data_IF_103882729602
#
_entry.id   IF_103882729602
#
_cell.length_a   1.000
_cell.length_b   1.000
_cell.length_c   1.000
_cell.angle_alpha   90.00
_cell.angle_beta   90.00
_cell.angle_gamma   90.00
#
_symmetry.space_group_name_H-M   'P 1'
#
loop_
_entity.id
_entity.type
_entity.pdbx_description
1 polymer ?
#
# COMPACT_ATOMS: atom_id res chain seq x y z
N UNK A 1 30.81 5.79 6.05
CA UNK A 1 29.41 5.76 5.71
C UNK A 1 28.82 4.47 5.64
N UNK A 2 27.71 3.91 6.62
CA UNK A 2 26.42 2.79 6.11
C UNK A 2 25.72 3.24 4.66
N UNK A 3 25.67 2.08 3.61
CA UNK A 3 25.13 1.92 2.53
C UNK A 3 23.83 3.41 2.41
N UNK A 4 23.47 3.50 2.04
CA UNK A 4 22.33 5.06 1.54
C UNK A 4 22.09 6.09 3.34
N UNK A 5 23.29 5.38 4.31
CA UNK A 5 23.48 6.42 5.31
C UNK A 5 22.66 5.81 6.33
N UNK A 6 22.46 4.81 6.23
CA UNK A 6 21.39 3.70 7.28
C UNK A 6 19.87 5.03 7.06
N UNK A 7 19.60 6.31 6.32
CA UNK A 7 18.48 7.13 6.47
C UNK A 7 17.20 6.89 6.22
N UNK A 8 16.10 7.50 6.32
CA UNK A 8 15.02 6.99 5.86
C UNK A 8 14.83 7.69 4.25
N UNK A 9 14.55 6.06 3.73
CA UNK A 9 14.40 6.14 2.29
C UNK A 9 12.95 5.92 2.37
N UNK A 10 12.53 6.93 1.80
CA UNK A 10 10.44 7.13 1.93
C UNK A 10 10.52 7.34 0.57
N UNK A 11 10.34 6.45 -0.63
CA UNK A 11 9.79 5.93 -1.48
C UNK A 11 9.96 4.67 -1.85
N UNK A 12 9.72 3.92 -0.83
CA UNK A 12 9.13 2.48 -0.36
C UNK A 12 9.86 2.04 1.20
N UNK A 13 11.29 2.62 1.09
CA UNK A 13 11.78 1.12 2.48
C UNK A 13 10.76 1.90 4.27
N UNK A 14 10.40 2.93 4.14
CA UNK A 14 9.80 3.30 5.40
C UNK A 14 8.77 2.77 5.73
N UNK A 15 7.93 3.42 4.31
CA UNK A 15 6.87 2.62 4.28
C UNK A 15 6.51 1.50 4.46
N UNK A 16 7.45 0.39 3.77
CA UNK A 16 7.39 -1.02 3.90
C UNK A 16 7.93 -1.76 5.65
N UNK A 17 8.62 -0.58 6.00
CA UNK A 17 8.71 -1.50 7.51
C UNK A 17 7.67 -1.41 8.41
N UNK A 18 6.36 -0.48 7.76
CA UNK A 18 5.06 -0.24 8.61
C UNK A 18 3.84 -1.08 8.12
N UNK A 19 3.87 -1.41 6.90
CA UNK A 19 3.02 -2.24 7.09
C UNK A 19 2.75 -3.43 7.41
N UNK A 20 3.56 -4.18 8.19
CA UNK A 20 2.94 -5.37 9.29
C UNK A 20 2.24 -4.86 10.49
N UNK A 21 2.81 -3.28 11.02
CA UNK A 21 2.05 -3.13 12.48
C UNK A 21 0.59 -2.75 12.44
N UNK A 22 -0.36 -2.48 11.57
CA UNK A 22 -1.86 -2.84 12.01
C UNK A 22 -1.97 -3.92 12.21
N UNK A 23 -1.76 -4.58 10.80
CA UNK A 23 -2.35 -6.33 10.16
C UNK A 23 -2.03 -7.49 11.01
N UNK A 24 -0.81 -6.61 11.26
CA UNK A 24 0.14 -7.71 12.96
C UNK A 24 -0.22 -7.37 13.98
N UNK A 25 -1.07 -6.62 14.66
CA UNK A 25 -1.46 -6.02 15.95
C UNK A 25 -0.41 -5.39 16.82
N UNK A 26 0.15 -4.68 15.97
CA UNK A 26 1.64 -3.88 16.84
C UNK A 26 1.15 -2.62 16.14
N UNK A 27 0.08 -1.65 16.42
CA UNK A 27 -0.90 -1.12 16.14
C UNK A 27 -0.06 0.73 16.98
N UNK A 28 0.38 0.02 18.33
CA UNK A 28 1.24 0.62 18.69
C UNK A 28 2.65 1.13 18.82
N UNK A 29 3.18 0.78 17.81
CA UNK A 29 4.31 1.17 16.97
C UNK A 29 4.91 1.86 16.02
N UNK A 30 3.24 2.27 15.65
CA UNK A 30 3.39 3.00 14.42
C UNK A 30 3.51 4.53 14.70
N UNK A 31 2.83 5.05 15.88
CA UNK A 31 2.71 6.57 16.75
C UNK A 31 4.22 6.92 16.76
N UNK A 32 5.70 6.42 16.59
CA UNK A 32 6.69 6.78 16.36
C UNK A 32 6.72 7.17 14.96
N UNK A 33 6.46 6.55 14.40
CA UNK A 33 6.16 7.59 13.10
C UNK A 33 5.59 8.68 12.77
N UNK A 34 4.37 8.52 13.50
CA UNK A 34 3.61 9.66 13.18
C UNK A 34 4.27 11.20 13.90
N UNK A 35 4.75 10.60 15.03
CA UNK A 35 5.42 11.62 15.56
C UNK A 35 6.77 12.37 15.04
N UNK A 36 6.99 11.60 14.30
CA UNK A 36 7.85 12.16 13.05
C UNK A 36 7.57 12.60 12.50
N UNK A 37 6.28 12.66 12.07
CA UNK A 37 5.71 12.93 10.27
C UNK A 37 5.02 14.25 10.94
N UNK A 38 4.51 14.52 12.42
CA UNK A 38 3.92 15.58 12.80
C UNK A 38 5.70 16.76 12.41
N UNK A 39 6.27 16.06 13.21
CA UNK A 39 8.03 17.45 13.17
C UNK A 39 8.05 17.55 11.80
N UNK A 40 8.17 16.69 10.24
CA UNK A 40 8.47 16.54 9.47
C UNK A 40 7.34 17.49 8.74
N UNK A 41 6.20 17.51 9.14
CA UNK A 41 5.18 18.70 8.36
C UNK A 41 5.86 19.99 8.53
N UNK A 42 5.61 20.09 9.91
CA UNK A 42 6.41 21.86 10.14
C UNK A 42 7.41 22.18 9.17
N UNK A 43 8.46 21.46 9.31
CA UNK A 43 9.51 21.57 8.20
C UNK A 43 9.21 21.88 6.90
N UNK A 44 8.35 20.60 6.44
CA UNK A 44 7.91 20.19 4.78
C UNK A 44 7.14 22.02 4.82
N UNK A 45 6.45 22.55 5.03
CA UNK A 45 5.82 23.61 4.92
C UNK A 45 6.50 24.69 4.69
N UNK A 46 7.91 25.00 5.19
CA UNK A 46 8.73 25.78 5.14
C UNK A 46 9.54 25.37 3.62
N UNK A 47 9.58 24.08 3.29
CA UNK A 47 9.90 23.93 1.49
C UNK A 47 9.06 23.85 0.70
N UNK A 48 7.79 23.57 1.17
CA UNK A 48 6.70 24.01 0.37
C UNK A 48 6.69 25.64 -0.29
N UNK A 49 6.49 26.32 0.92
CA UNK A 49 6.95 27.54 0.32
C UNK A 49 7.75 27.63 -0.39
N UNK A 50 9.06 27.79 0.00
CA UNK A 50 10.31 27.96 -0.72
C UNK A 50 10.76 27.94 -2.02
N UNK A 51 10.79 26.47 -2.31
CA UNK A 51 11.01 25.72 -3.34
C UNK A 51 9.61 25.95 -4.27
N UNK A 52 8.39 25.89 -4.09
CA UNK A 52 7.11 25.66 -4.72
C UNK A 52 6.18 26.53 -4.75
N UNK A 53 6.41 27.72 -3.41
CA UNK A 53 5.40 28.73 -3.73
C UNK A 53 4.05 28.31 -3.48
N UNK A 54 3.70 26.90 -2.82
CA UNK A 54 2.90 25.63 -2.50
C UNK A 54 2.22 26.47 -0.81
N UNK A 55 1.52 26.23 -0.70
CA UNK A 55 0.72 26.00 0.74
C UNK A 55 0.76 24.58 1.11
N UNK A 56 0.38 24.21 2.29
CA UNK A 56 0.67 22.58 2.95
C UNK A 56 1.68 22.36 3.18
N UNK A 57 2.39 20.91 2.96
CA UNK A 57 3.59 20.86 3.23
C UNK A 57 4.32 19.82 2.39
N UNK A 58 5.52 19.35 1.75
CA UNK A 58 6.48 18.53 1.25
C UNK A 58 6.94 17.87 1.76
N UNK A 59 7.72 16.71 1.16
CA UNK A 59 8.41 16.28 1.57
C UNK A 59 8.98 15.05 0.22
N UNK A 60 10.63 15.09 0.24
CA UNK A 60 11.29 14.06 -1.14
C UNK A 60 11.57 12.71 -0.53
N UNK A 61 12.14 11.90 -1.47
CA UNK A 61 12.24 10.26 -1.31
C UNK A 61 13.02 9.94 -0.17
N UNK A 62 14.21 10.70 0.04
CA UNK A 62 14.99 11.04 1.59
C UNK A 62 14.70 11.89 2.80
N UNK A 63 14.82 11.14 3.98
CA UNK A 63 14.86 12.63 4.84
C UNK A 63 15.15 11.69 5.96
N UNK A 64 16.05 11.98 7.33
CA UNK A 64 16.60 11.40 8.20
C UNK A 64 16.51 11.93 9.84
N UNK A 65 16.72 11.80 10.45
CA UNK A 65 16.47 12.24 12.11
C UNK A 65 16.22 13.88 12.62
N UNK A 66 16.91 14.41 11.31
CA UNK A 66 16.03 15.78 11.73
C UNK A 66 15.23 16.14 10.69
N UNK A 67 14.54 15.39 10.47
CA UNK A 67 13.20 15.96 9.61
C UNK A 67 13.35 16.61 8.15
N UNK A 68 14.53 16.35 7.67
CA UNK A 68 15.10 17.22 6.30
C UNK A 68 13.79 16.57 5.55
N UNK A 69 13.32 17.97 4.99
CA UNK A 69 12.47 17.73 3.75
C UNK A 69 12.83 18.16 2.39
N UNK A 70 14.22 18.94 1.99
CA UNK A 70 14.91 19.16 1.22
C UNK A 70 15.12 17.63 -0.03
N UNK A 71 15.04 17.79 -1.54
CA UNK A 71 15.36 16.99 -2.45
C UNK A 71 16.68 16.77 -1.63
N UNK A 72 17.51 15.18 -1.63
CA UNK A 72 18.46 14.91 -1.33
C UNK A 72 19.32 13.81 -2.38
N UNK A 73 20.84 14.33 -2.64
CA UNK A 73 21.14 13.57 -3.69
C UNK A 73 21.38 13.75 -5.17
N UNK A 74 21.74 13.55 -5.87
CA UNK A 74 21.95 13.65 -7.39
C UNK A 74 20.83 12.60 -8.44
N UNK A 75 20.19 11.85 -7.97
CA UNK A 75 19.40 11.08 -8.79
C UNK A 75 18.35 11.59 -9.58
N UNK A 76 18.79 11.71 -10.54
CA UNK A 76 17.53 12.13 -11.36
C UNK A 76 16.28 11.69 -11.86
N UNK A 77 16.53 10.16 -11.60
CA UNK A 77 15.30 8.97 -11.32
C UNK A 77 14.36 9.22 -9.99
N UNK A 78 14.56 9.87 -8.88
CA UNK A 78 14.18 9.91 -7.26
C UNK A 78 14.47 11.60 -6.65
N UNK A 79 15.22 12.05 -6.93
CA UNK A 79 15.63 13.06 -6.28
C UNK A 79 14.39 13.94 -5.86
N UNK A 80 13.82 14.68 -7.06
CA UNK A 80 12.79 15.38 -7.34
C UNK A 80 11.24 15.07 -6.80
N UNK A 81 10.96 13.95 -6.45
CA UNK A 81 9.70 12.82 -6.17
C UNK A 81 9.17 13.31 -4.93
N UNK A 82 8.34 13.92 -5.26
CA UNK A 82 7.46 14.68 -4.05
C UNK A 82 6.26 14.06 -3.41
N UNK A 83 5.84 12.70 -3.94
CA UNK A 83 5.10 12.17 -2.85
C UNK A 83 5.38 11.60 -1.60
N UNK A 84 6.25 11.81 -1.12
CA UNK A 84 6.23 10.75 0.12
C UNK A 84 5.35 11.04 1.28
N UNK A 85 5.31 12.56 1.15
CA UNK A 85 4.14 12.65 2.40
C UNK A 85 2.84 12.57 2.10
N UNK A 86 2.32 11.86 1.01
CA UNK A 86 1.25 11.83 0.66
C UNK A 86 1.04 10.59 0.85
N UNK A 87 2.11 9.58 0.14
CA UNK A 87 2.10 8.18 0.93
C UNK A 87 2.08 7.78 2.25
N UNK A 88 3.16 8.50 2.60
CA UNK A 88 2.42 8.75 4.40
C UNK A 88 1.54 8.99 5.45
N UNK A 89 0.50 9.61 4.37
CA UNK A 89 -0.51 10.02 5.05
C UNK A 89 -1.54 9.08 5.04
N UNK A 90 -1.09 7.86 3.92
CA UNK A 90 -2.52 6.54 3.88
C UNK A 90 -1.78 5.98 5.01
N UNK A 91 -0.84 5.79 5.63
CA UNK A 91 -0.41 5.07 6.97
C UNK A 91 -1.01 5.62 8.35
N UNK A 92 -1.57 7.11 8.39
CA UNK A 92 -2.16 7.31 9.33
C UNK A 92 -4.09 7.64 8.82
N UNK A 93 -3.89 7.35 7.93
CA UNK A 93 -5.64 6.73 7.42
C UNK A 93 -5.57 5.36 8.05
N UNK A 94 -4.67 4.32 7.63
CA UNK A 94 -4.90 3.44 7.57
C UNK A 94 -4.74 2.97 9.19
N UNK A 95 -4.12 3.91 10.22
CA UNK A 95 -4.41 3.56 11.73
C UNK A 95 -5.70 4.20 11.91
N UNK A 96 -6.02 4.80 11.62
CA UNK A 96 -8.06 5.47 11.74
C UNK A 96 -8.63 4.21 10.76
N UNK A 97 -8.13 3.65 9.98
CA UNK A 97 -9.05 2.32 9.66
C UNK A 97 -9.13 1.04 10.20
N UNK A 98 -8.29 1.26 10.86
CA UNK A 98 -8.07 -0.78 11.85
C UNK A 98 -8.63 0.21 13.15
N UNK A 99 -8.33 0.86 13.63
CA UNK A 99 -8.48 1.00 15.06
C UNK A 99 -10.00 2.04 14.98
N UNK A 100 -10.33 2.45 14.10
CA UNK A 100 -11.58 3.92 14.80
C UNK A 100 -11.95 4.68 15.51
N UNK A 101 -10.37 4.76 16.41
CA UNK A 101 -10.45 5.56 17.13
C UNK A 101 -10.29 7.47 16.32
N UNK A 102 -11.72 8.29 16.90
CA UNK A 102 -12.05 9.56 16.45
C UNK A 102 -10.90 10.67 16.75
N UNK A 103 -10.17 10.46 18.45
CA UNK A 103 -9.53 11.26 18.60
C UNK A 103 -8.28 11.10 17.70
N UNK A 104 -7.85 10.08 17.56
CA UNK A 104 -6.60 10.15 16.88
C UNK A 104 -6.88 10.57 15.43
N UNK A 105 -8.03 10.27 14.83
CA UNK A 105 -8.52 10.96 13.67
C UNK A 105 -8.21 12.41 13.20
N UNK A 106 -8.65 13.32 14.31
CA UNK A 106 -8.79 14.28 14.91
C UNK A 106 -7.13 15.11 14.98
N UNK A 107 -6.10 14.36 15.36
CA UNK A 107 -5.00 14.39 15.34
C UNK A 107 -4.29 14.10 14.10
N UNK A 108 -5.02 13.04 13.48
CA UNK A 108 -4.07 13.09 11.62
C UNK A 108 -5.00 14.12 10.89
N UNK A 109 -6.19 13.99 11.36
CA UNK A 109 -6.75 15.07 10.15
C UNK A 109 -5.59 16.37 9.42
N UNK A 110 -5.46 17.39 10.38
CA UNK A 110 -4.38 18.47 10.21
C UNK A 110 -3.29 18.22 9.04
N UNK A 111 -2.72 17.00 8.99
CA UNK A 111 -1.64 16.08 8.78
C UNK A 111 -1.93 15.84 6.98
N UNK A 112 -3.30 15.35 7.00
CA UNK A 112 -3.71 15.08 5.60
C UNK A 112 -3.99 15.68 4.89
N UNK A 113 -5.09 16.64 5.42
CA UNK A 113 -5.71 18.19 4.52
C UNK A 113 -3.96 18.95 4.11
N UNK A 114 -3.22 19.01 5.08
CA UNK A 114 -2.02 19.55 4.84
C UNK A 114 -1.27 19.24 3.58
N UNK A 115 -0.93 18.02 3.56
CA UNK A 115 -0.06 17.23 2.31
C UNK A 115 -1.29 17.61 1.39
N UNK A 116 -2.61 17.54 1.20
CA UNK A 116 -3.34 17.52 0.19
C UNK A 116 -3.37 18.70 0.30
N UNK A 117 -3.32 19.66 0.82
CA UNK A 117 -3.02 21.06 0.29
C UNK A 117 -2.02 21.37 -0.51
N UNK A 118 -1.16 21.13 -0.08
CA UNK A 118 0.20 21.07 -1.01
C UNK A 118 0.27 20.51 -2.46
N UNK A 119 -0.92 20.01 -2.73
CA UNK A 119 -0.69 18.98 -4.29
C UNK A 119 -2.34 20.01 -4.95
N UNK A 120 -3.39 20.70 -4.62
CA UNK A 120 -3.94 21.74 -4.92
C UNK A 120 -3.24 22.55 -4.96
N UNK A 121 -2.12 23.07 -4.74
CA UNK A 121 -1.48 24.39 -5.25
C UNK A 121 -0.45 24.02 -6.78
N UNK A 122 0.61 22.41 -6.18
CA UNK A 122 0.43 21.83 -7.05
C UNK A 122 0.70 21.52 -8.16
N UNK A 123 -0.29 20.52 -8.56
CA UNK A 123 -0.54 19.99 -9.74
C UNK A 123 -1.00 21.29 -11.10
N UNK A 124 -0.80 20.55 -11.94
CA UNK A 124 -0.95 21.45 -13.11
C UNK A 124 -1.85 20.96 -13.90
N UNK A 125 -3.02 21.08 -15.11
CA UNK A 125 -3.74 20.87 -15.56
C UNK A 125 -3.31 20.76 -16.84
N UNK A 126 -3.48 19.08 -17.13
CA UNK A 126 -3.22 19.04 -18.93
C UNK A 126 -4.08 18.06 -19.59
N UNK A 127 -4.51 18.20 -20.69
CA UNK A 127 -5.64 17.59 -20.84
C UNK A 127 -7.42 16.93 -20.11
N UNK A 128 -7.34 18.14 -19.57
CA UNK A 128 -8.68 18.20 -18.58
C UNK A 128 -8.37 17.24 -17.02
N UNK A 129 -7.14 16.68 -17.09
CA UNK A 129 -6.42 15.94 -15.87
C UNK A 129 -5.85 16.98 -15.46
N UNK A 130 -5.23 16.65 -13.73
CA UNK A 130 -4.85 17.08 -13.07
C UNK A 130 -3.77 16.38 -12.68
N UNK A 131 -2.21 16.84 -12.86
CA UNK A 131 -0.77 16.01 -12.88
C UNK A 131 0.09 16.53 -12.25
N UNK A 132 1.01 15.79 -11.79
CA UNK A 132 2.56 16.15 -11.29
C UNK A 132 3.32 16.59 -12.42
N UNK A 133 4.00 17.38 -12.53
CA UNK A 133 5.31 17.96 -13.53
C UNK A 133 6.56 18.80 -12.52
N UNK A 134 7.40 19.17 -12.98
CA UNK A 134 8.04 17.42 -12.81
C UNK A 134 8.03 16.12 -11.93
N UNK A 135 7.77 14.99 -12.30
CA UNK A 135 7.90 13.93 -11.38
C UNK A 135 8.76 12.84 -11.89
N UNK A 136 8.92 11.42 -11.25
CA UNK A 136 9.28 10.62 -11.99
C UNK A 136 8.82 9.14 -10.94
N UNK A 137 9.30 7.82 -11.97
CA UNK A 137 8.28 6.90 -11.68
C UNK A 137 9.58 6.44 -10.46
N UNK A 138 9.53 5.90 -9.34
CA UNK A 138 10.44 6.06 -8.85
C UNK A 138 11.21 4.24 -9.11
N UNK A 139 12.26 3.90 -8.91
CA UNK A 139 13.46 4.69 -9.66
C UNK A 139 13.99 4.25 -11.25
N UNK A 140 12.77 4.38 -11.77
CA UNK A 140 12.55 2.99 -13.19
C UNK A 140 13.11 4.94 -14.31
N UNK A 141 13.79 4.33 -15.31
CA UNK A 141 14.02 4.66 -16.45
C UNK A 141 13.45 4.15 -17.78
N UNK A 142 12.86 5.32 -18.72
CA UNK A 142 12.14 4.84 -20.12
C UNK A 142 12.83 5.51 -21.28
N UNK A 143 12.61 4.78 -22.18
CA UNK A 143 12.73 5.74 -23.84
C UNK A 143 11.67 6.59 -24.31
N UNK A 144 12.29 7.65 -24.42
CA UNK A 144 11.54 8.84 -25.04
C UNK A 144 10.89 8.41 -26.43
N UNK A 145 9.79 8.45 -26.70
CA UNK A 145 9.07 8.35 -27.72
C UNK A 145 9.50 8.49 -28.69
N UNK A 146 10.02 7.18 -29.83
CA UNK A 146 10.42 7.52 -31.05
C UNK A 146 11.92 7.90 -31.23
N UNK A 147 12.74 7.54 -29.93
CA UNK A 147 13.75 7.88 -29.78
C UNK A 147 14.41 6.47 -28.73
N UNK A 148 15.92 6.90 -28.76
CA UNK A 148 16.62 5.88 -27.88
C UNK A 148 17.10 6.77 -26.84
N UNK A 149 17.12 8.00 -26.66
CA UNK A 149 17.20 8.54 -25.24
C UNK A 149 16.41 8.43 -24.12
N UNK A 150 17.19 7.85 -23.37
CA UNK A 150 16.99 7.27 -22.22
C UNK A 150 16.92 8.65 -21.09
N UNK A 151 15.24 8.68 -20.49
CA UNK A 151 14.56 9.90 -19.40
C UNK A 151 14.02 9.22 -18.00
N UNK A 152 13.98 10.06 -17.13
CA UNK A 152 13.32 9.49 -16.13
C UNK A 152 12.22 10.32 -15.33
N UNK A 153 12.67 11.98 -15.68
CA UNK A 153 11.94 12.73 -15.41
C UNK A 153 10.42 12.87 -16.14
N UNK A 154 9.61 12.67 -15.45
CA UNK A 154 8.16 12.69 -16.75
C UNK A 154 7.15 13.65 -15.99
N UNK A 155 5.88 13.91 -16.28
CA UNK A 155 4.93 14.26 -15.75
C UNK A 155 3.88 13.44 -15.98
N UNK A 156 3.16 13.22 -14.32
CA UNK A 156 2.06 12.34 -14.23
C UNK A 156 2.37 10.96 -14.76
N UNK A 157 3.29 10.17 -13.94
CA UNK A 157 3.53 8.96 -14.24
C UNK A 157 2.30 8.13 -13.19
N UNK A 158 2.39 6.75 -13.46
CA UNK A 158 0.95 6.31 -12.96
C UNK A 158 0.73 6.10 -11.57
N UNK A 159 1.86 5.75 -11.02
CA UNK A 159 1.96 5.61 -9.49
C UNK A 159 1.62 6.94 -8.72
N UNK A 160 1.86 8.45 -9.42
CA UNK A 160 1.41 9.26 -8.73
C UNK A 160 -0.08 9.83 -8.51
N UNK A 161 -0.68 9.78 -9.96
CA UNK A 161 -2.01 9.42 -9.95
C UNK A 161 -2.97 8.33 -8.87
N UNK A 162 -1.91 7.31 -8.67
CA UNK A 162 -2.39 6.35 -7.47
C UNK A 162 -2.41 6.72 -6.34
N UNK A 163 -1.59 7.71 -5.64
CA UNK A 163 -1.14 7.96 -4.25
C UNK A 163 -2.10 8.63 -4.11
N UNK A 164 -2.01 10.45 -5.19
CA UNK A 164 -3.14 11.29 -5.35
C UNK A 164 -4.27 10.78 -4.98
N UNK A 165 -4.58 9.74 -5.53
CA UNK A 165 -6.28 9.42 -5.59
C UNK A 165 -6.58 8.62 -4.20
N UNK A 166 -5.55 8.00 -3.74
CA UNK A 166 -5.64 7.96 -2.38
C UNK A 166 -5.66 8.74 -1.15
N UNK A 167 -4.82 9.39 -1.54
CA UNK A 167 -4.72 10.98 -0.17
C UNK A 167 -5.83 11.63 -0.79
N UNK A 168 -6.64 12.06 -1.66
CA UNK A 168 -7.58 12.90 -1.55
C UNK A 168 -9.02 12.27 -1.44
N UNK A 169 -9.48 10.69 -1.69
CA UNK A 169 -10.11 10.03 -1.01
C UNK A 169 -10.05 9.81 0.72
N UNK A 170 -9.21 10.14 1.48
CA UNK A 170 -8.63 9.91 2.62
C UNK A 170 -8.95 11.07 2.98
N UNK A 171 -8.47 12.32 2.95
CA UNK A 171 -9.05 13.62 3.13
C UNK A 171 -10.40 13.74 3.66
N UNK A 172 -11.18 13.47 2.20
CA UNK A 172 -12.59 13.58 1.89
C UNK A 172 -12.94 12.85 3.24
N UNK A 173 -12.72 11.31 3.07
CA UNK A 173 -13.58 10.37 3.87
C UNK A 173 -13.38 11.30 5.55
N UNK A 174 -11.99 11.43 5.66
CA UNK A 174 -11.88 11.85 6.63
C UNK A 174 -12.44 13.21 7.48
N UNK A 175 -12.55 14.17 6.80
CA UNK A 175 -12.95 15.19 6.57
C UNK A 175 -14.84 15.03 6.54
N UNK A 176 -15.10 14.39 6.11
CA UNK A 176 -16.66 14.34 6.12
C UNK A 176 -17.15 13.55 7.56
N UNK A 177 -16.04 12.49 8.28
CA UNK A 177 -16.18 11.80 9.38
C UNK A 177 -15.82 12.95 10.45
N UNK A 178 -15.40 14.50 10.45
CA UNK A 178 -14.99 15.42 11.24
C UNK A 178 -15.81 16.42 11.20
N UNK A 179 -16.86 16.57 9.78
CA UNK A 179 -17.31 17.69 9.56
C UNK A 179 -16.74 18.76 9.16
N UNK A 180 -15.64 18.94 8.61
CA UNK A 180 -14.65 19.97 7.55
C UNK A 180 -15.21 19.56 6.11
N UNK A 181 -14.68 21.39 5.83
CA UNK A 181 -15.14 21.54 4.68
C UNK A 181 -14.18 20.52 3.44
N UNK A 182 -14.59 20.06 2.49
CA UNK A 182 -13.67 19.35 1.76
C UNK A 182 -13.93 19.21 -0.05
N UNK A 183 -14.79 20.36 -0.31
CA UNK A 183 -15.64 20.82 -1.67
C UNK A 183 -14.53 20.98 -2.56
N UNK A 184 -13.41 21.51 -2.29
CA UNK A 184 -12.07 21.64 -3.43
C UNK A 184 -11.64 20.65 -3.24
N UNK A 185 -11.28 19.67 -2.21
CA UNK A 185 -10.87 18.18 -2.52
C UNK A 185 -11.53 17.23 -3.47
N UNK A 186 -12.77 17.37 -3.28
CA UNK A 186 -13.24 16.54 -4.30
C UNK A 186 -13.38 17.19 -5.53
N UNK A 187 -13.09 18.29 -5.68
CA UNK A 187 -12.94 18.75 -7.16
C UNK A 187 -11.47 18.40 -7.88
N UNK A 188 -10.58 18.25 -6.90
CA UNK A 188 -8.95 17.98 -7.49
C UNK A 188 -9.31 15.81 -7.58
N UNK A 189 -10.17 15.72 -6.71
CA UNK A 189 -9.91 14.43 -6.79
C UNK A 189 -11.19 13.59 -8.09
N UNK A 190 -11.35 14.34 -8.58
CA UNK A 190 -12.20 14.05 -9.37
C UNK A 190 -11.84 13.94 -11.01
N UNK A 191 -10.49 15.09 -11.03
CA UNK A 191 -9.90 15.15 -12.03
C UNK A 191 -8.50 14.25 -12.02
N UNK A 192 -8.15 13.79 -11.05
CA UNK A 192 -7.15 12.84 -11.05
C UNK A 192 -7.01 11.70 -12.35
N UNK A 193 -5.80 11.52 -12.78
CA UNK A 193 -5.74 10.51 -13.95
C UNK A 193 -5.70 9.30 -13.20
N UNK A 194 -6.71 8.07 -14.21
CA UNK A 194 -6.36 6.50 -13.45
C UNK A 194 -5.72 5.86 -13.75
N UNK A 195 -5.07 4.52 -13.63
CA UNK A 195 -4.14 3.81 -14.27
C UNK A 195 -4.84 2.78 -15.39
N UNK A 196 -4.16 3.01 -16.67
CA UNK A 196 -4.19 2.37 -18.03
C UNK A 196 -3.38 1.41 -18.44
N UNK A 197 -3.89 0.81 -19.28
CA UNK A 197 -3.43 -0.47 -20.15
C UNK A 197 -2.74 -0.57 -20.82
N UNK A 198 -1.37 -0.51 -21.21
CA UNK A 198 -0.56 -0.53 -22.24
C UNK A 198 0.02 -1.40 -22.90
N UNK A 199 0.08 -1.59 -24.52
CA UNK A 199 0.62 -2.52 -25.87
C UNK A 199 0.81 -3.61 -25.25
N UNK A 200 1.45 -4.10 -24.16
CA UNK A 200 2.19 -5.11 -23.92
C UNK A 200 0.86 -5.99 -22.99
N UNK A 201 -0.09 -5.31 -22.55
CA UNK A 201 -1.39 -5.67 -21.73
C UNK A 201 -0.62 -5.40 -20.49
N UNK A 202 0.00 -4.76 -19.92
CA UNK A 202 0.32 -4.30 -18.77
C UNK A 202 -0.01 -3.17 -17.95
N UNK A 203 0.10 -2.87 -16.96
CA UNK A 203 -0.11 -1.59 -16.22
C UNK A 203 0.71 -0.69 -16.63
N UNK A 204 0.16 0.47 -17.26
CA UNK A 204 1.48 1.84 -17.49
C UNK A 204 2.38 2.45 -16.49
N UNK A 205 3.45 2.57 -16.43
CA UNK A 205 4.03 3.18 -15.44
C UNK A 205 4.18 4.43 -16.07
N UNK A 206 4.29 5.58 -17.10
CA UNK A 206 4.21 6.64 -17.40
C UNK A 206 2.75 6.70 -18.05
N UNK A 207 2.57 8.31 -18.33
CA UNK A 207 1.31 8.65 -19.14
C UNK A 207 1.66 8.55 -20.46
N UNK A 208 2.62 7.71 -21.27
CA UNK A 208 2.27 7.53 -22.25
C UNK A 208 3.22 5.78 -22.78
N UNK A 209 2.78 5.35 -23.92
CA UNK A 209 2.92 3.80 -23.62
C UNK A 209 4.71 3.79 -24.35
N UNK A 210 5.45 4.35 -23.54
CA UNK A 210 6.76 3.73 -24.10
C UNK A 210 7.17 2.52 -23.61
N UNK A 211 8.23 2.35 -23.95
CA UNK A 211 9.30 1.01 -23.59
C UNK A 211 10.48 1.89 -22.12
N UNK A 212 10.27 0.61 -21.58
CA UNK A 212 11.25 0.90 -20.55
C UNK A 212 12.93 0.62 -20.74
N UNK A 213 13.81 1.52 -19.96
CA UNK A 213 15.02 1.49 -20.03
C UNK A 213 15.47 -0.07 -19.70
N UNK A 214 14.92 -0.16 -18.32
CA UNK A 214 15.18 -1.53 -17.70
C UNK A 214 14.03 -2.57 -16.99
N UNK A 215 13.40 -3.12 -17.88
CA UNK A 215 12.50 -3.97 -17.81
C UNK A 215 12.52 -4.56 -16.60
N UNK A 216 13.73 -5.03 -16.18
CA UNK A 216 13.93 -5.80 -14.72
C UNK A 216 14.38 -5.42 -13.57
N UNK A 217 13.61 -3.92 -13.79
CA UNK A 217 13.84 -3.02 -12.36
C UNK A 217 13.41 -3.36 -10.91
N UNK A 218 14.24 -2.92 -10.18
CA UNK A 218 13.53 -3.03 -8.85
C UNK A 218 12.78 -2.50 -8.15
N UNK A 219 12.10 -1.70 -8.44
CA UNK A 219 10.48 -1.12 -8.07
C UNK A 219 9.68 -1.38 -9.22
N UNK A 220 8.19 -1.09 -8.78
CA UNK A 220 7.38 -1.82 -9.49
C UNK A 220 6.03 -0.77 -8.78
N UNK A 221 6.36 0.21 -9.06
CA UNK A 221 5.69 1.64 -8.47
C UNK A 221 4.33 2.18 -9.00
N UNK A 222 4.04 1.75 -10.50
CA UNK A 222 3.04 1.56 -11.33
C UNK A 222 2.34 0.71 -10.50
N UNK A 223 2.31 -0.32 -9.94
CA UNK A 223 1.73 -1.41 -8.94
C UNK A 223 1.07 -0.89 -8.02
N UNK A 224 1.59 0.11 -7.15
CA UNK A 224 1.34 0.59 -6.01
C UNK A 224 -0.20 0.94 -5.55
N UNK A 225 -0.77 1.13 -6.56
CA UNK A 225 -2.34 0.70 -6.58
C UNK A 225 -2.97 -0.55 -6.59
N UNK A 226 -2.61 -1.45 -6.49
CA UNK A 226 -2.48 -2.75 -5.88
C UNK A 226 -2.55 -3.31 -4.50
N UNK A 227 -1.65 -2.58 -4.34
CA UNK A 227 -0.97 -2.63 -2.76
C UNK A 227 0.51 -1.61 -2.58
N UNK A 228 0.57 -0.55 -1.53
CA UNK A 228 -0.30 -1.09 -0.58
C UNK A 228 -1.57 -0.55 -0.78
N UNK A 229 -2.04 0.71 -1.76
CA UNK A 229 -3.03 1.17 -2.66
C UNK A 229 -4.06 0.12 -2.75
N UNK A 230 -5.44 1.32 -3.19
CA UNK A 230 -5.92 0.32 -4.21
C UNK A 230 -7.11 0.89 -5.24
N UNK A 231 -6.37 1.66 -5.87
CA UNK A 231 -6.85 2.44 -7.22
C UNK A 231 -6.88 1.22 -8.09
N UNK A 232 -6.18 0.47 -8.10
CA UNK A 232 -6.51 -1.41 -9.25
C UNK A 232 -7.02 -1.83 -8.72
N UNK A 233 -8.48 -1.72 -9.15
CA UNK A 233 -9.79 -2.34 -8.44
C UNK A 233 -10.38 -3.13 -9.33
N UNK A 234 -10.31 -2.98 -10.09
CA UNK A 234 -10.98 -3.74 -11.64
C UNK A 234 -10.15 -5.29 -11.82
N UNK A 235 -11.03 -6.11 -12.25
CA UNK A 235 -10.54 -7.81 -12.78
C UNK A 235 -9.25 -6.87 -14.31
N UNK A 236 -9.68 -6.26 -14.95
CA UNK A 236 -8.55 -5.59 -16.01
C UNK A 236 -7.99 -5.45 -15.69
N UNK A 237 -7.40 -4.60 -14.44
CA UNK A 237 -6.16 -3.94 -13.97
C UNK A 237 -5.40 -5.09 -12.76
N UNK A 238 -6.11 -6.15 -12.38
CA UNK A 238 -5.97 -6.79 -11.97
C UNK A 238 -4.64 -7.69 -12.66
N UNK A 239 -5.92 -7.97 -14.23
CA UNK A 239 -5.01 -9.19 -15.23
C UNK A 239 -3.86 -8.44 -15.90
N UNK A 240 -3.57 -6.92 -15.98
CA UNK A 240 -2.57 -6.09 -16.42
C UNK A 240 -1.88 -6.34 -15.05
N UNK A 241 -1.79 -6.32 -14.04
CA UNK A 241 -0.85 -6.09 -12.84
C UNK A 241 -0.30 -7.68 -12.93
N UNK A 242 -1.25 -8.52 -13.44
CA UNK A 242 -0.34 -9.87 -13.59
C UNK A 242 0.80 -9.63 -14.56
N UNK A 243 0.33 -9.08 -15.39
CA UNK A 243 1.66 -8.80 -17.12
C UNK A 243 2.44 -8.07 -16.99
N UNK A 244 2.40 -7.34 -15.81
CA UNK A 244 3.62 -6.50 -15.07
C UNK A 244 4.17 -7.02 -14.48
N UNK A 245 3.99 -7.94 -13.65
CA UNK A 245 4.90 -9.03 -12.46
C UNK A 245 5.72 -9.75 -13.59
N UNK A 246 4.85 -10.36 -14.62
CA UNK A 246 5.93 -11.63 -15.93
C UNK A 246 6.97 -10.70 -15.86
N UNK A 247 6.56 -9.28 -17.15
CA UNK A 247 7.39 -8.75 -17.43
C UNK A 247 8.88 -8.69 -16.89
N UNK A 248 8.02 -7.75 -15.16
CA UNK A 248 9.39 -7.59 -14.37
C UNK A 248 10.39 -8.77 -13.53
N UNK A 249 9.73 -9.43 -13.63
CA UNK A 249 10.40 -11.00 -13.35
C UNK A 249 11.20 -11.21 -14.71
N UNK A 250 10.44 -12.08 -14.91
CA UNK A 250 11.37 -12.22 -16.85
C UNK A 250 12.46 -11.33 -17.14
N UNK A 251 12.83 -9.80 -16.56
CA UNK A 251 13.92 -8.80 -17.07
C UNK A 251 14.62 -9.28 -16.01
N UNK A 252 14.54 -9.83 -14.35
CA UNK A 252 15.57 -10.36 -13.52
C UNK A 252 15.26 -9.08 -12.39
N UNK A 253 13.78 -8.70 -12.29
CA UNK A 253 13.25 -8.30 -11.13
C UNK A 253 13.33 -9.08 -9.99
N UNK A 254 13.07 -8.31 -8.64
CA UNK A 254 12.90 -9.26 -7.54
C UNK A 254 13.79 -9.72 -6.53
N UNK A 255 15.40 -9.44 -7.32
CA UNK A 255 16.44 -9.38 -6.60
C UNK A 255 17.03 -8.84 -5.71
N UNK A 256 16.72 -7.93 -5.37
CA UNK A 256 16.67 -7.31 -3.63
C UNK A 256 15.84 -7.72 -2.97
N UNK A 257 16.09 -8.22 -1.75
CA UNK A 257 14.70 -8.47 -0.51
C UNK A 257 13.62 -7.41 -0.81
N UNK A 258 13.65 -6.51 -0.22
CA UNK A 258 12.44 -5.49 -0.37
C UNK A 258 11.39 -5.25 -1.46
N UNK A 259 12.04 -5.72 -2.29
CA UNK A 259 11.58 -5.75 -4.21
C UNK A 259 11.11 -7.07 -3.94
N UNK A 260 11.35 -8.21 -3.69
CA UNK A 260 10.72 -9.77 -3.43
C UNK A 260 9.29 -9.39 -2.99
N UNK A 261 9.62 -8.84 -1.50
CA UNK A 261 8.44 -8.74 -0.24
C UNK A 261 8.08 -8.06 -1.06
N UNK A 262 8.03 -6.38 -1.84
CA UNK A 262 6.95 -6.28 -2.56
C UNK A 262 6.11 -6.87 -3.03
N UNK A 263 6.60 -7.56 -4.05
CA UNK A 263 6.10 -8.28 -5.07
C UNK A 263 5.54 -9.47 -4.96
N UNK A 264 5.17 -10.23 -3.63
CA UNK A 264 4.99 -10.95 -2.38
C UNK A 264 3.51 -10.11 -1.58
N UNK A 265 4.03 -9.16 -1.99
CA UNK A 265 1.92 -8.25 -1.29
C UNK A 265 1.44 -8.45 -2.72
N UNK A 266 1.95 -7.98 -3.93
CA UNK A 266 1.10 -8.00 -4.81
C UNK A 266 0.49 -9.28 -5.05
N UNK A 267 1.17 -10.66 -5.21
CA UNK A 267 0.93 -12.00 -5.41
C UNK A 267 -0.49 -12.18 -4.16
N UNK A 268 -0.01 -11.85 -3.19
CA UNK A 268 -1.44 -12.20 -2.38
C UNK A 268 -2.66 -11.13 -2.43
N UNK A 269 -2.68 -9.89 -2.71
CA UNK A 269 -3.65 -9.19 -3.33
C UNK A 269 -4.26 -9.86 -4.65
N UNK A 270 -3.67 -10.35 -5.64
CA UNK A 270 -4.05 -11.05 -6.91
C UNK A 270 -4.37 -12.57 -6.32
N UNK A 271 -4.52 -12.68 -5.46
CA UNK A 271 -5.01 -14.38 -4.99
C UNK A 271 -3.82 -15.32 -5.92
N UNK A 272 -2.67 -14.82 -6.58
CA UNK A 272 -2.03 -15.63 -7.27
C UNK A 272 -0.70 -16.77 -6.21
N UNK A 273 -1.74 -17.73 -6.03
CA UNK A 273 -1.13 -19.01 -5.10
C UNK A 273 0.30 -19.14 -5.40
N UNK A 274 0.48 -19.68 -6.84
CA UNK A 274 1.99 -20.26 -7.72
C UNK A 274 2.81 -18.88 -7.50
N UNK A 275 2.84 -17.67 -7.96
CA UNK A 275 3.49 -16.76 -7.53
C UNK A 275 4.09 -16.18 -5.87
N UNK A 276 3.24 -16.78 -5.11
CA UNK A 276 3.81 -15.90 -3.44
C UNK A 276 3.85 -17.18 -3.36
N UNK A 277 3.80 -18.75 -3.83
CA UNK A 277 4.90 -20.01 -3.24
C UNK A 277 6.42 -19.87 -3.92
N UNK A 278 6.16 -20.06 -5.29
CA UNK A 278 7.73 -18.94 -5.92
C UNK A 278 8.62 -18.55 -5.28
N UNK A 279 7.89 -16.84 -5.21
CA UNK A 279 8.68 -15.81 -4.17
C UNK A 279 8.90 -16.20 -2.45
N UNK A 280 8.19 -16.90 -2.25
CA UNK A 280 8.96 -17.26 -0.48
C UNK A 280 9.69 -18.11 -0.80
N UNK A 281 9.63 -19.38 -1.60
CA UNK A 281 11.01 -20.00 -2.20
C UNK A 281 12.14 -19.65 -2.30
N UNK A 282 11.78 -18.42 -2.93
CA UNK A 282 13.38 -17.48 -3.86
C UNK A 282 14.24 -16.41 -2.53
N UNK A 283 12.91 -16.03 -1.65
CA UNK A 283 13.18 -15.03 -0.43
C UNK A 283 14.34 -15.95 0.08
N UNK A 284 13.33 -16.96 0.87
CA UNK A 284 14.25 -18.20 1.57
C UNK A 284 15.53 -18.64 1.25
N UNK A 285 15.47 -19.11 -0.21
CA UNK A 285 16.66 -19.42 -0.95
C UNK A 285 17.72 -18.61 -1.10
N UNK A 286 18.00 -17.38 -1.23
CA UNK A 286 18.90 -16.60 -1.29
C UNK A 286 19.08 -15.33 -1.24
N UNK A 287 17.71 -14.28 -0.20
CA UNK A 287 18.01 -13.00 0.24
C UNK A 287 17.98 -12.91 1.69
N UNK A 288 17.76 -14.37 2.28
CA UNK A 288 18.18 -14.21 3.80
C UNK A 288 19.45 -14.45 4.08
N UNK A 289 20.30 -13.50 4.68
CA UNK A 289 21.39 -13.69 5.84
C UNK A 289 21.49 -14.86 7.10
N UNK A 290 22.57 -15.60 7.17
CA UNK A 290 22.17 -16.45 8.35
C UNK A 290 21.91 -16.32 10.05
N UNK A 291 21.94 -14.84 10.04
CA UNK A 291 20.75 -14.14 10.80
C UNK A 291 19.40 -14.11 10.40
N UNK A 292 18.68 -14.53 9.60
CA UNK A 292 17.62 -14.26 8.86
C UNK A 292 17.13 -12.70 8.54
N UNK A 293 18.54 -11.93 9.02
CA UNK A 293 18.06 -10.40 8.20
C UNK A 293 18.25 -10.49 7.06
N UNK A 294 17.30 -9.81 6.32
CA UNK A 294 17.05 -9.21 4.78
C UNK A 294 18.14 -9.08 3.99
N UNK A 295 18.55 -9.33 2.65
CA UNK A 295 19.66 -8.83 2.15
C UNK A 295 19.42 -7.91 1.01
N UNK A 296 19.76 -6.87 0.51
CA UNK A 296 19.38 -5.85 -0.76
C UNK A 296 20.62 -6.78 -1.87
N UNK A 297 21.56 -7.15 -1.40
CA UNK A 297 22.89 -6.30 -0.78
C UNK A 297 23.03 -5.38 -0.24
N UNK A 298 23.95 -4.82 0.61
CA UNK A 298 23.77 -5.48 2.00
C UNK A 298 22.76 -5.15 2.66
N UNK A 299 22.73 -6.00 4.19
CA UNK A 299 21.52 -6.17 4.96
C UNK A 299 20.63 -4.56 4.76
N UNK A 300 19.11 -4.91 4.60
CA UNK A 300 18.25 -3.86 4.48
C UNK A 300 17.12 -4.31 5.69
N UNK A 301 16.71 -3.52 5.87
CA UNK A 301 15.31 -4.30 7.51
C UNK A 301 14.40 -4.17 6.25
N UNK A 302 13.56 -3.61 5.81
CA UNK A 302 12.48 -3.71 4.99
C UNK A 302 12.05 -4.94 4.50
N UNK A 303 12.94 -5.79 3.50
CA UNK A 303 12.43 -6.78 3.65
C UNK A 303 12.03 -7.52 4.07
N UNK A 304 12.41 -7.73 5.48
CA UNK A 304 11.75 -8.40 6.41
C UNK A 304 10.56 -8.41 6.76
N UNK A 305 10.52 -6.82 7.08
CA UNK A 305 8.73 -5.86 7.52
C UNK A 305 8.13 -6.70 6.18
N UNK A 306 8.14 -6.14 5.25
CA UNK A 306 7.49 -6.23 3.82
C UNK A 306 7.30 -8.16 4.21
N UNK A 307 8.33 -8.72 4.26
CA UNK A 307 7.68 -10.21 4.27
C UNK A 307 6.54 -10.64 5.08
N UNK A 308 6.99 -10.00 6.52
CA UNK A 308 5.68 -10.57 6.92
C UNK A 308 4.37 -9.88 6.89
N UNK A 309 4.11 -8.44 6.06
CA UNK A 309 3.41 -7.65 5.78
C UNK A 309 2.45 -9.01 4.44
N UNK A 310 3.55 -9.61 3.57
CA UNK A 310 2.92 -10.32 2.47
C UNK A 310 2.52 -11.48 3.45
N UNK A 311 2.72 -11.82 4.10
CA UNK A 311 1.95 -13.85 4.92
C UNK A 311 1.40 -13.12 5.70
N UNK A 312 1.02 -11.84 6.03
CA UNK A 312 -0.60 -11.44 6.56
C UNK A 312 -1.30 -11.16 5.54
N UNK A 313 -1.24 -11.09 4.79
CA UNK A 313 -1.92 -10.60 3.29
C UNK A 313 -2.49 -11.26 2.91
N UNK A 314 -1.62 -13.01 2.64
CA UNK A 314 -2.01 -14.09 2.18
C UNK A 314 -3.06 -15.04 3.18
N UNK A 315 -3.40 -14.60 4.76
CA UNK A 315 -3.85 -15.07 5.48
C UNK A 315 -5.27 -14.07 5.69
N UNK A 316 -4.99 -12.86 5.55
CA UNK A 316 -6.09 -11.47 5.97
C UNK A 316 -5.96 -10.64 5.10
N UNK A 317 -7.11 -10.42 4.35
CA UNK A 317 -7.30 -8.87 3.32
C UNK A 317 -8.93 -8.58 3.99
N UNK A 318 -8.49 -7.30 4.10
CA UNK A 318 -9.44 -6.23 4.57
C UNK A 318 -10.13 -4.48 3.64
N UNK A 319 -9.11 -4.37 2.55
CA UNK A 319 -9.34 -3.38 1.83
C UNK A 319 -10.07 -3.08 0.69
N UNK A 320 -10.70 -4.29 0.65
CA UNK A 320 -12.11 -4.13 -0.39
C UNK A 320 -13.16 -3.86 0.77
N UNK A 321 -13.89 -1.92 0.25
CA UNK A 321 -14.93 -1.93 0.34
C UNK A 321 -16.06 -2.52 0.28
N UNK A 322 -17.35 -2.74 1.58
CA UNK A 322 -18.15 -3.67 0.87
C UNK A 322 -19.32 -3.04 -0.25
N UNK A 323 -20.36 -3.58 -0.53
CA UNK A 323 -21.58 -3.28 -1.70
C UNK A 323 -22.65 -2.16 -1.07
N UNK A 324 -22.32 -2.36 0.54
CA UNK A 324 -23.20 -1.56 1.28
C UNK A 324 -23.17 -0.28 1.65
N UNK A 325 -22.00 0.27 1.35
CA UNK A 325 -22.34 1.88 1.35
C UNK A 325 -21.73 2.59 2.33
N UNK A 326 -21.63 1.62 3.54
CA UNK A 326 -21.55 1.64 4.98
C UNK A 326 -20.12 2.63 5.26
N UNK A 327 -19.27 2.21 4.49
CA UNK A 327 -17.96 2.55 4.52
C UNK A 327 -16.67 1.85 5.39
N UNK A 328 -17.49 0.44 5.54
CA UNK A 328 -17.00 -0.82 6.02
C UNK A 328 -16.03 -1.62 5.09
N UNK A 329 -14.90 -2.35 5.12
CA UNK A 329 -14.33 -3.41 4.04
C UNK A 329 -15.23 -5.07 4.37
N UNK A 330 -14.80 -5.67 3.27
CA UNK A 330 -14.85 -7.10 3.29
C UNK A 330 -13.68 -7.51 4.23
N UNK A 331 -13.54 -8.73 4.99
CA UNK A 331 -13.01 -9.44 5.42
C UNK A 331 -12.43 -10.50 4.97
N UNK A 332 -11.51 -10.33 4.17
CA UNK A 332 -11.73 -12.00 3.21
C UNK A 332 -10.44 -12.83 4.51
N UNK A 333 -10.97 -13.92 4.42
CA UNK A 333 -10.60 -15.18 5.45
C UNK A 333 -9.04 -15.85 4.54
N UNK A 334 -8.31 -16.13 4.57
CA UNK A 334 -7.06 -16.99 3.79
C UNK A 334 -7.66 -16.58 2.85
N UNK A 335 -7.42 -15.64 1.64
CA UNK A 335 -7.22 -15.29 0.71
C UNK A 335 -6.28 -16.28 -0.86
N UNK A 336 -5.00 -16.14 0.23
CA UNK A 336 -4.41 -17.45 -0.59
C UNK A 336 -3.34 -18.11 0.49
N UNK A 337 -3.75 -19.18 0.03
CA UNK A 337 -3.21 -20.28 0.87
C UNK A 337 -2.04 -21.22 0.16
N UNK A 338 -1.10 -21.08 0.95
CA UNK A 338 0.09 -22.10 -0.12
C UNK A 338 0.02 -22.90 -0.27
N UNK A 339 0.67 -23.83 -0.96
CA UNK A 339 0.17 -25.75 -0.97
C UNK A 339 0.97 -26.34 0.28
N UNK A 340 2.31 -25.31 0.66
CA UNK A 340 2.85 -26.30 1.76
C UNK A 340 2.55 -25.64 3.11
N UNK A 341 1.40 -24.54 3.08
CA UNK A 341 0.27 -24.68 4.15
C UNK A 341 -0.55 -25.59 4.79
N UNK A 342 -1.44 -25.97 3.05
CA UNK A 342 -2.60 -26.34 3.36
C UNK A 342 -3.03 -27.48 4.11
N UNK A 343 -1.83 -28.39 4.51
CA UNK A 343 -2.38 -29.95 5.22
C UNK A 343 -3.09 -29.46 7.13
N UNK A 344 -2.09 -28.19 7.30
CA UNK A 344 -2.31 -27.73 8.65
C UNK A 344 -2.01 -26.94 9.07
N UNK A 345 -2.51 -25.66 9.68
CA UNK A 345 -2.29 -24.78 10.09
C UNK A 345 -2.75 -23.64 11.04
N UNK A 346 -2.60 -22.53 11.51
CA UNK A 346 -3.26 -21.37 12.21
C UNK A 346 -2.63 -20.03 12.65
N UNK A 347 -3.27 -19.21 12.69
CA UNK A 347 -2.83 -17.92 13.29
C UNK A 347 -3.86 -17.21 13.81
N UNK A 348 -3.06 -16.47 14.75
CA UNK A 348 -4.19 -15.64 16.04
C UNK A 348 -3.95 -14.39 16.23
N UNK A 349 -4.56 -13.29 16.11
CA UNK A 349 -4.78 -12.21 17.34
C UNK A 349 -4.13 -11.01 15.59
N UNK A 350 -4.67 -11.63 14.34
CA UNK A 350 -4.52 -10.50 13.29
C UNK A 350 -5.54 -9.39 13.34
N UNK A 351 -5.51 -8.53 12.71
CA UNK A 351 -6.18 -7.29 12.32
C UNK A 351 -7.01 -6.90 11.21
N UNK A 352 -8.33 -6.87 11.10
CA UNK A 352 -8.55 -6.21 10.14
C UNK A 352 -9.35 -4.90 10.29
N UNK A 353 -9.37 -4.31 9.03
CA UNK A 353 -10.18 -2.51 9.31
C UNK A 353 -11.57 -2.68 9.71
N UNK A 354 -11.84 -1.72 10.32
CA UNK A 354 -13.15 -1.71 10.89
C UNK A 354 -12.57 -1.74 12.46
N UNK A 355 -12.00 -2.05 13.04
CA UNK A 355 -11.55 -2.13 14.42
C UNK A 355 -12.37 -3.72 14.80
N UNK A 356 -11.69 -4.74 13.75
CA UNK A 356 -11.87 -6.01 14.30
C UNK A 356 -10.80 -7.05 14.57
N UNK A 357 -10.40 -7.74 15.01
CA UNK A 357 -9.48 -8.65 15.28
C UNK A 357 -9.90 -10.49 15.45
N UNK A 358 -9.40 -10.77 14.47
CA UNK A 358 -9.40 -12.07 14.29
C UNK A 358 -7.90 -13.05 15.29
N UNK A 359 -9.04 -13.00 16.07
CA UNK A 359 -8.33 -13.79 17.16
C UNK A 359 -8.06 -15.32 17.51
N UNK A 360 -8.90 -16.21 15.91
CA UNK A 360 -8.26 -17.33 15.77
C UNK A 360 -8.35 -17.83 14.97
N UNK A 361 -7.63 -18.86 13.59
CA UNK A 361 -8.11 -18.58 12.05
C UNK A 361 -7.25 -20.14 12.59
N UNK A 362 -8.08 -21.27 11.86
CA UNK A 362 -7.24 -22.30 11.55
C UNK A 362 -7.95 -23.14 10.66
N UNK A 363 -6.63 -24.09 9.74
CA UNK A 363 -7.40 -24.59 8.83
C UNK A 363 -6.98 -25.94 8.83
N UNK A 364 -7.45 -27.14 7.57
CA UNK A 364 -6.72 -28.62 7.70
C UNK A 364 -7.07 -28.83 6.33
N UNK A 365 -6.26 -29.30 5.83
CA UNK A 365 -6.39 -30.32 4.05
C UNK A 365 -6.88 -29.01 3.40
N UNK A 366 -6.52 -27.62 3.61
CA UNK A 366 -6.55 -26.69 2.84
C UNK A 366 -8.03 -26.15 3.16
N UNK A 367 -8.73 -26.52 4.11
CA UNK A 367 -9.83 -26.14 4.51
C UNK A 367 -10.25 -25.34 5.54
N UNK A 368 -10.73 -24.22 5.66
CA UNK A 368 -11.61 -23.50 7.09
C UNK A 368 -11.74 -24.41 8.22
N UNK A 369 -11.05 -24.51 8.72
CA UNK A 369 -12.02 -25.45 10.07
C UNK A 369 -12.54 -24.43 11.16
N UNK A 370 -12.02 -23.36 11.74
CA UNK A 370 -12.35 -22.36 12.52
C UNK A 370 -11.72 -21.07 12.27
N UNK A 371 -12.97 -20.08 12.46
CA UNK A 371 -12.57 -18.56 12.72
C UNK A 371 -13.63 -18.08 13.79
N UNK A 372 -12.85 -17.25 14.52
CA UNK A 372 -12.92 -16.52 15.71
C UNK A 372 -12.72 -15.06 15.79
N UNK A 373 -13.80 -14.30 15.88
CA UNK A 373 -13.85 -12.54 15.05
C UNK A 373 -14.07 -11.92 16.50
N UNK A 374 -13.47 -10.60 16.85
CA UNK A 374 -14.01 -9.48 18.32
C UNK A 374 -14.04 -8.45 17.47
N UNK A 375 -14.98 -7.50 17.65
CA UNK A 375 -15.14 -6.24 17.76
C UNK A 375 -14.16 -5.79 18.82
N UNK A 376 -13.67 -5.04 18.33
CA UNK A 376 -12.89 -3.62 19.29
C UNK A 376 -13.00 -2.50 19.22
N UNK A 377 -14.25 -2.38 18.34
CA UNK A 377 -15.13 -0.93 18.36
C UNK A 377 -15.79 -0.03 19.44
N UNK A 378 -16.11 0.62 19.80
CA UNK A 378 -16.95 1.16 21.00
C UNK A 378 -18.48 0.71 20.77
N UNK A 379 -18.54 0.52 19.65
CA UNK A 379 -19.81 0.56 19.43
C UNK A 379 -20.60 -1.36 18.22
N UNK A 380 -21.76 -1.28 18.13
CA UNK A 380 -21.89 -2.67 17.70
C UNK A 380 -21.71 -2.60 16.13
N UNK A 381 -21.07 -3.16 15.28
CA UNK A 381 -20.87 -3.57 14.24
C UNK A 381 -21.45 -4.81 13.13
N UNK A 382 -21.88 -3.92 12.01
CA UNK A 382 -22.01 -5.54 11.19
C UNK A 382 -21.29 -5.80 10.35
N UNK A 383 -20.40 -6.76 10.02
CA UNK A 383 -19.17 -7.45 9.39
C UNK A 383 -19.51 -8.39 8.38
N UNK A 384 -19.09 -8.07 6.76
CA UNK A 384 -18.97 -9.22 5.90
C UNK A 384 -17.72 -9.75 5.94
N UNK A 385 -17.56 -11.18 6.20
CA UNK A 385 -16.94 -11.83 5.65
C UNK A 385 -16.48 -12.84 4.62
N UNK A 386 -15.70 -12.81 4.01
CA UNK A 386 -15.79 -14.01 2.74
C UNK A 386 -14.61 -15.18 3.07
N UNK A 387 -15.28 -16.02 2.14
CA UNK A 387 -14.29 -17.18 2.17
C UNK A 387 -14.31 -17.62 1.09
N UNK A 388 -12.97 -18.27 0.24
CA UNK A 388 -13.09 -18.56 -0.96
C UNK A 388 -13.82 -20.04 -1.05
N UNK A 389 -14.71 -20.40 -2.08
CA UNK A 389 -16.24 -21.75 -1.97
C UNK A 389 -15.34 -22.91 -1.94
N UNK A 390 -13.66 -23.22 -2.43
CA UNK A 390 -12.56 -24.27 -2.38
C UNK A 390 -12.13 -24.16 -0.94
N UNK A 391 -12.12 -23.49 0.17
CA UNK A 391 -11.97 -23.26 1.38
C UNK A 391 -13.05 -24.05 2.46
N UNK A 392 -14.01 -24.03 1.49
CA UNK A 392 -15.32 -24.23 2.79
C UNK A 392 -15.84 -26.17 2.95
N UNK A 393 -15.63 -26.66 3.90
CA UNK A 393 -16.06 -27.87 4.59
C UNK A 393 -16.78 -28.63 4.06
N UNK A 394 -16.63 -29.85 3.38
CA UNK A 394 -17.65 -30.44 2.05
C UNK A 394 -18.89 -30.58 3.14
N UNK A 395 -19.81 -30.35 2.42
CA UNK A 395 -21.38 -30.24 2.25
C UNK A 395 -22.04 -28.86 2.80
N UNK A 396 -20.94 -27.70 3.41
CA UNK A 396 -21.47 -26.39 3.29
C UNK A 396 -22.17 -26.15 2.46
N UNK A 397 -23.64 -25.75 2.97
CA UNK A 397 -24.96 -24.83 1.99
C UNK A 397 -23.75 -23.02 1.84
N UNK A 398 -23.32 -22.71 2.58
CA UNK A 398 -22.34 -21.05 2.24
C UNK A 398 -21.79 -20.78 0.49
N UNK A 399 -22.06 -19.97 0.45
CA UNK A 399 -21.38 -19.17 -1.18
C UNK A 399 -20.12 -18.71 -0.52
N UNK A 400 -19.80 -18.97 0.64
CA UNK A 400 -18.69 -18.27 1.30
C UNK A 400 -18.65 -16.86 1.63
N UNK A 401 -19.73 -15.97 2.15
CA UNK A 401 -19.83 -14.90 2.17
C UNK A 401 -21.32 -14.73 3.29
N UNK A 402 -20.48 -14.09 4.38
CA UNK A 402 -21.18 -14.55 5.54
C UNK A 402 -21.78 -12.64 5.97
N UNK A 403 -22.64 -11.95 6.81
CA UNK A 403 -22.65 -10.88 7.11
C UNK A 403 -22.92 -10.86 8.99
N UNK A 404 -21.81 -10.62 9.93
CA UNK A 404 -21.90 -10.78 11.14
C UNK A 404 -21.96 -9.41 12.02
N UNK A 405 -23.27 -9.46 12.98
CA UNK A 405 -23.19 -8.56 14.08
C UNK A 405 -22.31 -9.15 15.19
N UNK A 406 -21.17 -7.69 15.15
CA UNK A 406 -20.12 -8.23 16.25
C UNK A 406 -20.80 -7.46 17.36
N UNK A 407 -20.85 -7.24 18.59
CA UNK A 407 -21.15 -6.74 19.81
C UNK A 407 -19.52 -6.64 20.22
N UNK A 408 -19.20 -5.15 20.77
CA UNK A 408 -17.74 -4.76 21.28
C UNK A 408 -17.39 -6.04 22.40
N UNK A 409 -16.16 -6.52 22.22
CA UNK A 409 -15.31 -7.63 23.31
C UNK A 409 -15.89 -9.02 23.50
N UNK A 410 -17.31 -9.11 22.57
CA UNK A 410 -17.46 -10.56 22.34
C UNK A 410 -17.23 -11.45 21.31
N UNK A 411 -16.01 -12.46 21.95
CA UNK A 411 -15.54 -13.09 20.70
C UNK A 411 -17.01 -13.81 20.01
N UNK A 412 -16.97 -13.98 17.91
CA UNK A 412 -18.22 -14.66 17.26
C UNK A 412 -17.58 -15.74 16.82
N UNK A 413 -18.09 -16.60 16.55
CA UNK A 413 -17.56 -17.98 15.93
C UNK A 413 -17.97 -17.58 14.45
N UNK A 414 -16.84 -17.62 13.58
CA UNK A 414 -17.98 -17.65 12.14
C UNK A 414 -17.97 -18.86 11.38
N UNK A 415 -19.42 -18.61 11.25
CA UNK A 415 -20.02 -20.31 10.87
C UNK A 415 -20.55 -19.83 9.08
N UNK A 416 -19.39 -20.19 8.35
CA UNK A 416 -19.67 -20.53 6.72
C UNK A 416 -20.29 -21.83 6.35
#
# INVERSE_FOLDING_TARGET
MPVWGSKYTININIQMNYWPAEVGNLAETHDVLFRFLERTAERGAETAKAMYGCRGWVMHHNTDIWADTAPQDDGVQCTYWTLSGAWFMIHLWEHYRFGRDKEFLRRAYPLIAGSALFFQDFLIERDGKLITSPSSSAENSYYILGTKTVASITSGPTWDGQILIELFRAVVEAGKLLGEDIDEFQKVLAKLPTPQVGKHGQVMEWKDDVEEAEPGHRHISHLWGLFPGNTLDTPKLHDAAKVTLQRRLAGGGGHTSWSLAWILCQYARLRDVEGAHTGIQKMIGGLLLNSMLTSHPPFQIDGNFGFAAAVAEMLLQSQVDDETGSGNTIIDIIPTLLPTWEKRGSVRGLRARGAVEVQKLSWEDGKLLEAVAVSKATEPQTRVFRVAPNRLKQGSKSNGRISVDLVPGKPVTLSF
#
